data_IF_380260889622
#
_entry.id   IF_380260889622
#
_cell.length_a   1.000
_cell.length_b   1.000
_cell.length_c   1.000
_cell.angle_alpha   90.00
_cell.angle_beta   90.00
_cell.angle_gamma   90.00
#
_symmetry.space_group_name_H-M   'P 1'
#
loop_
_entity.id
_entity.type
_entity.pdbx_description
1 polymer ?
#
# COMPACT_ATOMS: atom_id res chain seq x y z
N UNK A 1 8.13 -2.65 -4.23
CA UNK A 1 6.98 -2.00 -3.00
C UNK A 1 7.48 -0.77 -2.47
N UNK A 2 6.66 0.33 -2.11
CA UNK A 2 7.50 1.87 -1.92
C UNK A 2 6.17 1.89 -0.40
N UNK A 3 6.39 1.92 0.70
CA UNK A 3 5.59 2.29 2.08
C UNK A 3 6.06 4.07 2.41
N UNK A 4 4.73 4.58 2.13
CA UNK A 4 4.54 6.32 2.66
C UNK A 4 4.77 6.47 4.22
N UNK A 5 5.41 7.00 4.94
CA UNK A 5 5.04 7.80 6.08
C UNK A 5 4.97 9.03 6.76
N UNK A 6 4.13 10.21 6.71
CA UNK A 6 4.25 11.67 6.70
C UNK A 6 4.92 12.26 7.87
N UNK A 7 5.72 13.50 7.78
CA UNK A 7 5.95 14.16 9.26
C UNK A 7 6.59 15.65 8.73
N UNK A 8 5.75 16.45 8.41
CA UNK A 8 5.94 18.42 8.91
C UNK A 8 6.25 18.46 7.19
N UNK A 9 5.67 17.67 6.33
CA UNK A 9 6.08 18.29 4.89
C UNK A 9 7.01 17.24 4.40
N UNK A 10 7.57 16.65 4.93
CA UNK A 10 8.72 15.31 4.70
C UNK A 10 7.60 14.26 4.66
N UNK A 11 7.84 12.96 3.91
CA UNK A 11 7.42 11.52 4.07
C UNK A 11 8.27 10.63 4.11
N UNK A 12 8.21 10.02 4.06
CA UNK A 12 9.88 8.51 4.98
C UNK A 12 9.22 7.87 3.98
N UNK A 13 10.00 6.85 2.93
CA UNK A 13 9.56 6.38 1.87
C UNK A 13 10.54 5.17 1.66
N UNK A 14 9.86 3.73 2.24
CA UNK A 14 10.57 2.72 1.84
C UNK A 14 10.28 1.44 0.52
N UNK A 15 11.51 1.73 -0.45
CA UNK A 15 11.31 0.59 -1.25
C UNK A 15 11.86 -1.13 -1.05
N UNK A 16 10.90 -1.84 -1.33
CA UNK A 16 11.67 -3.25 -0.77
C UNK A 16 10.88 -4.03 -2.52
N UNK A 17 11.59 -5.16 -2.16
CA UNK A 17 11.16 -6.70 -2.69
C UNK A 17 10.95 -7.46 -1.86
N UNK A 18 9.57 -8.23 -2.38
CA UNK A 18 9.40 -9.34 -1.45
C UNK A 18 10.30 -10.36 -1.57
N UNK A 19 10.27 -10.84 -0.35
CA UNK A 19 11.42 -12.62 -0.02
C UNK A 19 10.73 -14.00 0.17
N UNK A 20 10.92 -14.62 -0.55
CA UNK A 20 10.45 -16.21 0.37
C UNK A 20 11.30 -16.56 1.41
N UNK A 21 11.02 -16.47 2.53
CA UNK A 21 11.70 -16.75 3.51
C UNK A 21 12.81 -16.03 4.47
N UNK A 22 13.73 -16.47 5.14
CA UNK A 22 14.53 -15.78 6.14
C UNK A 22 15.70 -15.14 5.44
N UNK A 23 16.03 -14.01 5.05
CA UNK A 23 17.12 -13.50 4.44
C UNK A 23 18.03 -12.87 5.49
N UNK A 24 19.57 -12.75 4.87
CA UNK A 24 20.26 -12.02 6.11
C UNK A 24 20.72 -10.71 4.93
N UNK A 25 19.83 -9.46 5.47
CA UNK A 25 20.61 -8.60 5.11
C UNK A 25 21.73 -7.74 5.00
N UNK A 26 22.37 -7.42 3.80
CA UNK A 26 23.49 -6.26 4.37
C UNK A 26 23.29 -5.21 4.03
N UNK A 27 24.35 -4.42 5.11
CA UNK A 27 23.78 -3.04 4.81
C UNK A 27 23.97 -2.29 3.89
N UNK A 28 23.37 -1.11 3.18
CA UNK A 28 22.14 -0.99 4.09
C UNK A 28 20.84 -1.31 4.43
N UNK A 29 20.15 -2.41 3.85
CA UNK A 29 19.34 -3.12 3.95
C UNK A 29 18.70 -3.67 5.04
N UNK A 30 17.58 -3.53 5.54
CA UNK A 30 17.24 -4.52 6.85
C UNK A 30 15.65 -5.39 5.83
N UNK A 31 15.41 -6.24 7.09
CA UNK A 31 14.08 -7.19 6.71
C UNK A 31 12.66 -6.26 7.65
N UNK A 32 12.25 -5.59 6.50
CA UNK A 32 11.10 -5.18 7.33
C UNK A 32 9.61 -6.43 6.72
N UNK A 33 9.37 -6.46 8.10
CA UNK A 33 7.59 -6.82 7.72
C UNK A 33 6.48 -6.15 7.53
N UNK A 34 5.40 -6.39 6.71
CA UNK A 34 4.20 -6.01 6.71
C UNK A 34 2.82 -6.98 7.64
N UNK A 35 2.68 -5.56 8.67
CA UNK A 35 1.32 -6.44 9.26
C UNK A 35 0.35 -7.29 8.61
N UNK A 36 0.60 -8.45 8.70
CA UNK A 36 -0.71 -8.97 8.70
C UNK A 36 -2.08 -8.15 8.80
N UNK A 37 -3.48 -8.47 8.30
CA UNK A 37 -4.46 -8.06 8.62
C UNK A 37 -5.70 -7.92 7.85
N UNK A 38 -6.78 -7.61 7.76
CA UNK A 38 -7.40 -6.98 7.03
C UNK A 38 -7.12 -5.74 6.30
N UNK A 39 -7.19 -5.72 4.55
CA UNK A 39 -7.11 -4.42 3.63
C UNK A 39 -7.71 -4.01 2.83
N UNK A 40 -8.13 -2.95 2.53
CA UNK A 40 -8.62 -2.41 1.21
C UNK A 40 -7.12 -2.28 0.09
N UNK A 41 -7.84 -3.04 -0.76
CA UNK A 41 -6.98 -2.72 -2.29
C UNK A 41 -7.80 -1.90 -2.99
N UNK A 42 -7.07 -1.28 -3.95
CA UNK A 42 -7.44 -0.56 -5.20
C UNK A 42 -5.99 -1.27 -6.27
N UNK A 43 -6.62 -1.64 -7.49
CA UNK A 43 -5.79 -2.18 -8.99
C UNK A 43 -5.94 -0.63 -9.44
N UNK A 44 -4.65 0.21 -9.87
CA UNK A 44 -4.49 0.77 -10.83
C UNK A 44 -3.94 0.14 -12.30
N UNK A 45 -5.03 0.63 -13.42
CA UNK A 45 -4.49 0.03 -15.08
C UNK A 45 -4.29 1.20 -15.20
N UNK A 46 -2.97 1.41 -15.77
CA UNK A 46 -2.49 2.71 -17.33
C UNK A 46 -1.35 3.47 -16.90
N UNK A 47 -1.07 4.65 -16.94
CA UNK A 47 0.06 5.38 -17.24
C UNK A 47 0.16 5.58 -15.49
N UNK A 48 1.06 5.94 -14.91
CA UNK A 48 1.62 6.58 -13.28
C UNK A 48 0.88 7.97 -13.34
N UNK A 49 0.93 8.83 -14.16
CA UNK A 49 0.55 10.07 -14.50
C UNK A 49 -1.18 10.18 -14.09
N UNK A 50 -1.79 9.05 -13.73
CA UNK A 50 -3.67 8.91 -13.60
C UNK A 50 -3.58 7.83 -12.37
N UNK A 51 -2.28 7.42 -11.84
CA UNK A 51 -2.32 7.34 -10.39
C UNK A 51 -3.19 7.74 -9.23
N UNK A 52 -2.99 9.01 -8.90
CA UNK A 52 -3.97 9.65 -8.22
C UNK A 52 -5.45 9.41 -8.43
N UNK A 53 -6.34 8.98 -9.41
CA UNK A 53 -7.20 8.54 -9.98
C UNK A 53 -8.18 7.35 -8.59
N UNK A 54 -6.73 6.31 -8.67
CA UNK A 54 -6.99 4.86 -7.53
C UNK A 54 -7.19 5.56 -6.23
N UNK A 55 -5.99 7.03 -5.63
CA UNK A 55 -5.86 6.99 -3.97
C UNK A 55 -7.35 7.79 -4.26
N UNK A 56 -8.10 8.64 -4.92
CA UNK A 56 -9.01 9.24 -4.94
C UNK A 56 -10.33 7.95 -4.57
N UNK A 57 -10.29 6.99 -5.42
CA UNK A 57 -11.49 6.28 -5.52
C UNK A 57 -11.44 5.72 -4.07
N UNK A 58 -9.88 4.92 -3.68
CA UNK A 58 -9.92 4.30 -2.21
C UNK A 58 -10.45 5.34 -1.24
N UNK A 59 -9.94 6.45 -1.37
CA UNK A 59 -10.17 7.30 -0.23
C UNK A 59 -11.62 7.69 -0.29
N UNK A 60 -12.57 7.89 -1.13
CA UNK A 60 -14.11 8.00 -1.36
C UNK A 60 -15.05 6.16 -0.50
N UNK A 61 -14.10 5.21 -0.99
CA UNK A 61 -14.52 4.11 -0.85
C UNK A 61 -14.40 3.94 0.73
N UNK A 62 -12.92 4.40 1.36
CA UNK A 62 -12.69 4.26 2.94
C UNK A 62 -14.14 5.23 3.98
N UNK A 63 -14.01 6.29 3.33
CA UNK A 63 -14.81 7.51 3.88
C UNK A 63 -16.28 6.90 3.86
N UNK A 64 -16.74 6.42 3.08
CA UNK A 64 -18.18 5.68 2.68
C UNK A 64 -18.38 4.89 3.82
N UNK A 65 -17.20 4.00 4.16
CA UNK A 65 -17.98 2.76 5.28
C UNK A 65 -16.80 3.46 6.82
N UNK A 66 -16.26 4.06 6.92
CA UNK A 66 -16.08 4.60 8.36
C UNK A 66 -15.10 4.61 9.03
N UNK A 67 -14.60 3.88 8.07
CA UNK A 67 -12.93 3.35 7.88
C UNK A 67 -11.78 4.65 8.58
N UNK A 68 -11.61 4.28 10.03
CA UNK A 68 -10.17 5.57 10.48
C UNK A 68 -9.14 4.93 9.30
N UNK A 69 -8.86 5.72 9.36
CA UNK A 69 -7.62 6.11 8.51
C UNK A 69 -5.95 5.97 9.31
N UNK A 70 -5.74 5.12 8.82
CA UNK A 70 -4.60 4.35 9.38
C UNK A 70 -3.25 5.22 8.08
N UNK A 71 -2.10 5.85 9.15
CA UNK A 71 -1.24 6.68 8.57
C UNK A 71 0.14 5.53 7.46
N UNK A 72 -0.58 4.39 7.03
CA UNK A 72 0.41 3.44 6.66
C UNK A 72 -0.36 2.57 5.27
N UNK A 73 0.28 2.96 4.22
CA UNK A 73 -0.08 2.59 3.22
C UNK A 73 0.97 1.99 2.36
N UNK A 74 1.19 1.06 1.27
CA UNK A 74 1.42 0.54 0.11
C UNK A 74 1.46 0.41 -1.06
N UNK A 75 2.39 1.01 -1.76
CA UNK A 75 2.30 0.62 -3.54
C UNK A 75 3.09 -0.75 -3.97
N UNK A 76 2.43 -1.18 -4.84
CA UNK A 76 2.60 -2.48 -5.25
C UNK A 76 2.82 -2.18 -6.88
N UNK A 77 4.31 -1.85 -7.87
CA UNK A 77 4.33 -2.22 -9.10
C UNK A 77 4.61 -3.31 -9.64
N UNK A 78 3.23 -4.15 -9.89
CA UNK A 78 2.89 -5.31 -10.62
C UNK A 78 3.44 -6.01 -11.91
N UNK A 79 2.85 -4.40 -12.68
CA UNK A 79 3.73 -4.48 -14.27
C UNK A 79 4.23 -3.32 -14.49
N UNK A 80 5.37 -2.78 -14.68
CA UNK A 80 6.17 -1.38 -15.65
C UNK A 80 7.05 -1.28 -16.58
N UNK A 81 7.34 -0.50 -16.36
CA UNK A 81 8.09 0.12 -18.22
C UNK A 81 9.33 -1.02 -18.39
N UNK A 82 9.49 -1.96 -17.67
CA UNK A 82 10.51 -3.21 -17.44
C UNK A 82 9.93 -4.05 -18.04
N UNK A 83 8.47 -4.65 -17.86
CA UNK A 83 8.04 -5.63 -18.59
C UNK A 83 6.81 -5.57 -19.72
N UNK A 84 6.62 -3.75 -20.22
CA UNK A 84 5.40 -3.48 -20.89
C UNK A 84 6.04 -2.37 -20.88
N UNK A 85 6.46 -2.03 -22.83
CA UNK A 85 6.83 -0.76 -23.17
C UNK A 85 4.81 0.36 -23.40
N UNK A 86 3.94 -0.49 -23.56
CA UNK A 86 2.07 -0.11 -23.52
C UNK A 86 2.26 0.06 -22.18
N UNK A 87 2.17 1.35 -21.45
CA UNK A 87 2.22 2.61 -20.50
C UNK A 87 -0.01 1.67 -20.15
N UNK A 88 -0.35 1.61 -20.98
CA UNK A 88 -2.41 0.82 -20.57
C UNK A 88 -1.87 -0.44 -20.10
N UNK A 89 -0.88 -1.04 -20.17
CA UNK A 89 -0.96 -2.53 -19.60
C UNK A 89 -0.08 -2.31 -18.12
N UNK A 90 0.74 -0.96 -17.35
CA UNK A 90 1.40 -1.16 -16.61
C UNK A 90 0.19 -1.68 -15.35
N UNK A 91 0.62 -1.99 -14.24
CA UNK A 91 -0.96 -2.19 -13.13
C UNK A 91 0.34 -1.75 -11.81
N UNK A 92 -0.25 -1.26 -11.58
CA UNK A 92 0.07 -0.52 -9.56
C UNK A 92 -0.99 -0.95 -8.72
N UNK A 93 -1.08 -2.02 -7.78
CA UNK A 93 -2.24 -2.13 -6.85
C UNK A 93 -1.29 -1.01 -5.32
N UNK A 94 -2.55 -0.15 -4.92
CA UNK A 94 -2.83 0.32 -3.80
C UNK A 94 -3.22 -0.47 -2.40
N UNK A 95 -2.35 -0.41 -1.11
CA UNK A 95 -2.97 -1.14 -0.47
C UNK A 95 -3.19 -0.32 0.67
N UNK A 96 -4.26 -0.09 1.69
CA UNK A 96 -4.08 0.29 3.01
C UNK A 96 -4.50 -0.65 3.98
N UNK A 97 -4.09 -0.98 4.68
CA UNK A 97 -4.34 -1.40 6.07
C UNK A 97 -5.71 -1.10 6.84
N UNK A 98 -6.54 -1.39 7.05
CA UNK A 98 -8.00 -1.66 8.08
C UNK A 98 -7.54 -1.76 9.46
N UNK A 99 -8.19 -0.73 10.61
CA UNK A 99 -7.94 -1.37 11.64
C UNK A 99 -8.57 -2.41 12.31
N UNK A 100 -7.73 -2.76 13.44
CA UNK A 100 -8.39 -4.30 13.72
C UNK A 100 -9.89 -3.81 14.12
N UNK A 101 -10.96 -4.31 14.13
CA UNK A 101 -12.03 -4.52 14.56
C UNK A 101 -11.71 -4.66 16.15
N UNK A 102 -11.84 -3.38 17.37
CA UNK A 102 -11.92 -4.01 18.69
C UNK A 102 -13.60 -4.78 18.45
N UNK A 103 -13.53 -6.08 19.22
CA UNK A 103 -14.54 -6.68 19.45
C UNK A 103 -15.42 -6.08 20.27
N UNK A 104 -16.85 -5.49 20.17
CA UNK A 104 -17.91 -5.00 20.69
C UNK A 104 -18.35 -6.23 21.80
N UNK A 105 -17.22 -6.43 23.29
CA UNK A 105 -17.77 -7.16 23.93
C UNK A 105 -19.70 -7.07 24.59
N UNK A 106 -19.97 -7.23 24.21
CA UNK A 106 -21.64 -7.17 24.62
C UNK A 106 -21.64 -8.00 25.92
N UNK A 107 -21.46 -7.04 26.82
CA UNK A 107 -21.56 -7.15 28.19
C UNK A 107 -23.31 -7.15 28.42
N UNK A 108 -23.93 -8.51 29.09
CA UNK A 108 -24.52 -9.49 29.78
C UNK A 108 -25.85 -9.42 28.85
#
# INVERSE_FOLDING_TARGET
MSLLRSNGGRFEVTVAVPVAGRVRPKSPLIVAKLSGGLVAQVMHQGPWDTLLTAYDRLSEWLTARRVAIVPLMWEEYLIGPDQAEDPSRWRTRITVPLPLSTPVRSGR
#
